data_IF_471893491215
#
_entry.id   IF_471893491215
#
_cell.length_a   1.000
_cell.length_b   1.000
_cell.length_c   1.000
_cell.angle_alpha   90.00
_cell.angle_beta   90.00
_cell.angle_gamma   90.00
#
_symmetry.space_group_name_H-M   'P 1'
#
loop_
_entity.id
_entity.type
_entity.pdbx_description
1 polymer ?
#
# COMPACT_ATOMS: atom_id res chain seq x y z
N UNK A 1 44.33 20.68 72.65
CA UNK A 1 43.57 20.03 72.30
C UNK A 1 41.74 19.93 72.44
N UNK A 2 41.16 20.26 71.33
CA UNK A 2 39.47 21.00 71.35
C UNK A 2 39.19 20.38 69.53
N UNK A 3 38.91 19.36 69.52
CA UNK A 3 38.12 18.42 68.04
C UNK A 3 36.80 18.71 68.10
N UNK A 4 36.48 19.71 67.21
CA UNK A 4 35.60 20.21 67.53
C UNK A 4 34.55 19.62 65.96
N UNK A 5 33.55 18.88 66.36
CA UNK A 5 33.03 17.89 65.61
C UNK A 5 32.28 18.25 64.37
N UNK A 6 32.52 18.38 63.18
CA UNK A 6 32.11 18.61 62.21
C UNK A 6 30.97 18.08 61.63
N UNK A 7 29.52 18.97 62.03
CA UNK A 7 28.50 18.75 61.82
C UNK A 7 28.16 18.26 60.12
N UNK A 8 27.98 17.21 59.97
CA UNK A 8 27.92 17.35 57.99
C UNK A 8 26.45 18.00 57.93
N UNK A 9 26.31 19.13 57.40
CA UNK A 9 24.52 19.29 57.08
C UNK A 9 24.58 18.54 55.88
N UNK A 10 23.39 18.05 56.06
CA UNK A 10 22.41 17.09 55.10
C UNK A 10 22.84 18.14 53.22
N UNK A 11 23.44 17.92 52.70
CA UNK A 11 23.72 18.39 51.28
C UNK A 11 23.27 18.19 50.41
N UNK A 12 21.83 18.41 50.50
CA UNK A 12 21.01 18.22 48.73
C UNK A 12 21.85 18.54 47.81
N UNK A 13 21.89 17.44 47.39
CA UNK A 13 22.12 17.34 45.72
C UNK A 13 21.59 18.41 44.68
N UNK A 14 22.12 19.62 44.82
CA UNK A 14 22.11 20.49 43.93
C UNK A 14 21.56 20.11 42.29
N UNK A 15 22.70 19.03 42.28
CA UNK A 15 22.60 18.14 40.36
C UNK A 15 21.45 17.36 40.35
N UNK A 16 21.09 16.44 41.46
CA UNK A 16 19.50 15.86 41.32
C UNK A 16 18.81 16.76 41.44
N UNK A 17 18.30 17.60 42.38
CA UNK A 17 17.25 18.56 42.02
C UNK A 17 17.47 18.99 40.88
N UNK A 18 18.24 19.81 40.19
CA UNK A 18 18.32 20.28 38.70
C UNK A 18 17.54 19.48 37.72
N UNK A 19 18.32 17.74 38.08
CA UNK A 19 17.91 17.16 36.96
C UNK A 19 16.25 16.70 37.17
N UNK A 20 16.03 16.24 38.67
CA UNK A 20 14.24 16.45 38.78
C UNK A 20 13.54 17.70 38.18
N UNK A 21 13.90 18.64 38.60
CA UNK A 21 13.14 19.74 38.19
C UNK A 21 13.28 20.48 36.67
N UNK A 22 13.95 19.86 35.12
CA UNK A 22 14.20 19.43 34.26
C UNK A 22 13.42 18.55 34.00
N UNK A 23 13.31 17.00 34.38
CA UNK A 23 12.25 15.84 34.06
C UNK A 23 10.63 16.42 34.49
N UNK A 24 10.56 17.23 35.48
CA UNK A 24 9.28 17.89 35.99
C UNK A 24 9.08 19.01 34.31
N UNK A 25 9.63 19.91 34.54
CA UNK A 25 9.01 20.93 33.03
C UNK A 25 9.19 19.94 31.78
N UNK A 26 10.08 18.99 31.25
CA UNK A 26 9.83 17.91 30.46
C UNK A 26 8.38 17.50 30.61
N UNK A 27 7.68 16.83 31.77
CA UNK A 27 6.55 16.06 31.60
C UNK A 27 5.48 17.19 31.66
N UNK A 28 5.56 18.44 31.58
CA UNK A 28 4.51 19.52 31.92
C UNK A 28 4.35 19.58 30.24
N UNK A 29 5.68 20.00 29.86
CA UNK A 29 4.94 19.90 27.84
C UNK A 29 4.82 19.14 27.55
N UNK A 30 5.37 17.90 27.72
CA UNK A 30 4.63 16.61 27.45
C UNK A 30 2.89 16.32 27.29
N UNK A 31 2.83 17.07 28.67
CA UNK A 31 1.41 16.62 29.12
C UNK A 31 0.65 17.58 28.34
N UNK A 32 1.03 18.64 28.01
CA UNK A 32 0.30 19.88 26.78
C UNK A 32 0.39 19.05 25.52
N UNK A 33 1.59 18.77 24.96
CA UNK A 33 2.09 18.72 23.77
C UNK A 33 1.59 17.10 23.10
N UNK A 34 1.84 16.19 24.08
CA UNK A 34 1.47 14.53 23.34
C UNK A 34 0.39 14.55 22.60
N UNK A 35 -0.98 15.61 23.06
CA UNK A 35 -2.15 15.44 22.49
C UNK A 35 -2.06 15.33 20.85
N UNK A 36 -1.38 16.67 20.54
CA UNK A 36 -1.15 17.44 19.30
C UNK A 36 -0.43 16.07 18.73
N UNK A 37 0.60 15.83 19.44
CA UNK A 37 1.45 14.42 18.25
C UNK A 37 0.59 12.82 18.11
N UNK A 38 -0.17 12.76 19.10
CA UNK A 38 -1.41 11.69 19.22
C UNK A 38 -2.00 12.10 17.75
N UNK A 39 -2.88 13.15 17.70
CA UNK A 39 -3.78 13.77 16.68
C UNK A 39 -3.06 13.75 15.51
N UNK A 40 -1.92 14.02 15.38
CA UNK A 40 -0.71 14.24 14.16
C UNK A 40 -0.67 12.78 13.57
N UNK A 41 -0.42 11.92 14.80
CA UNK A 41 -0.29 10.28 14.40
C UNK A 41 -1.26 9.61 13.50
N UNK A 42 -2.58 9.92 14.26
CA UNK A 42 -4.00 9.49 13.72
C UNK A 42 -4.59 10.61 12.02
N UNK A 43 -4.30 11.11 12.27
CA UNK A 43 -4.89 12.00 11.18
C UNK A 43 -4.11 11.51 10.17
N UNK A 44 -2.55 11.67 10.40
CA UNK A 44 -1.77 10.40 9.14
C UNK A 44 -2.13 9.08 8.85
N UNK A 45 -2.69 8.25 9.78
CA UNK A 45 -3.19 6.60 9.90
C UNK A 45 -4.38 6.87 9.00
N UNK A 46 -5.13 7.96 9.27
CA UNK A 46 -6.64 8.22 8.65
C UNK A 46 -6.28 8.86 7.37
N UNK A 47 -5.49 9.27 6.96
CA UNK A 47 -5.73 9.70 5.58
C UNK A 47 -4.60 8.81 4.70
N UNK A 48 -3.65 8.20 5.26
CA UNK A 48 -3.42 6.91 4.62
C UNK A 48 -4.10 5.52 4.29
N UNK A 49 -5.02 5.35 5.40
CA UNK A 49 -6.07 4.12 5.56
C UNK A 49 -6.85 4.69 4.12
N UNK A 50 -7.09 6.15 3.93
CA UNK A 50 -8.09 6.44 2.96
C UNK A 50 -7.48 6.57 1.46
N UNK A 51 -6.63 6.97 1.42
CA UNK A 51 -5.68 6.60 0.17
C UNK A 51 -5.56 5.56 0.11
N UNK A 52 -5.31 4.40 0.96
CA UNK A 52 -5.20 2.89 0.67
C UNK A 52 -6.70 2.20 0.05
N UNK A 53 -7.99 2.97 0.91
CA UNK A 53 -8.87 2.25 0.51
C UNK A 53 -9.63 2.63 -1.10
N UNK A 54 -9.00 4.39 -1.58
CA UNK A 54 -9.30 4.84 -3.12
C UNK A 54 -8.22 4.44 -3.93
N UNK A 55 -7.39 3.74 -3.40
CA UNK A 55 -6.38 2.77 -4.28
C UNK A 55 -6.59 1.15 -4.53
N UNK A 56 -7.50 0.73 -3.96
CA UNK A 56 -8.43 -0.39 -3.66
C UNK A 56 -9.34 -0.35 -4.95
N UNK A 57 -9.96 1.15 -5.23
CA UNK A 57 -11.23 1.25 -6.06
C UNK A 57 -10.47 1.12 -7.16
N UNK A 58 -8.89 1.62 -7.89
CA UNK A 58 -8.42 1.53 -8.82
C UNK A 58 -8.16 0.06 -9.17
N UNK A 59 -7.89 -0.96 -8.26
CA UNK A 59 -7.81 -2.41 -8.01
C UNK A 59 -9.08 -3.12 -8.62
N UNK A 60 -10.09 -2.78 -8.36
CA UNK A 60 -11.34 -3.36 -8.84
C UNK A 60 -11.49 -2.64 -10.52
N UNK A 61 -11.39 -1.88 -10.72
CA UNK A 61 -11.94 -0.99 -11.69
C UNK A 61 -10.65 -2.05 -13.26
N UNK A 62 -9.29 -1.42 -12.54
CA UNK A 62 -8.64 -2.93 -13.69
C UNK A 62 -9.26 -4.11 -13.76
N UNK A 63 -9.72 -4.47 -12.13
CA UNK A 63 -10.16 -6.01 -12.49
C UNK A 63 -11.15 -6.45 -13.24
N UNK A 64 -12.34 -4.93 -13.13
CA UNK A 64 -13.13 -5.05 -13.94
C UNK A 64 -13.21 -5.22 -15.52
N UNK A 65 -12.23 -4.57 -15.90
CA UNK A 65 -11.82 -3.99 -17.23
C UNK A 65 -11.26 -5.47 -17.70
N UNK A 66 -10.36 -5.95 -17.18
CA UNK A 66 -9.19 -7.24 -17.46
C UNK A 66 -10.86 -8.29 -17.70
N UNK A 67 -11.49 -8.72 -16.24
CA UNK A 67 -12.78 -9.32 -16.56
C UNK A 67 -13.46 -9.31 -17.65
N UNK A 68 -14.25 -7.56 -18.02
CA UNK A 68 -14.69 -7.28 -19.79
C UNK A 68 -14.07 -7.88 -21.00
N UNK A 69 -12.67 -7.68 -20.89
CA UNK A 69 -11.57 -7.74 -22.28
C UNK A 69 -11.69 -9.31 -22.16
N UNK A 70 -11.37 -10.12 -20.88
CA UNK A 70 -11.66 -11.59 -21.05
C UNK A 70 -12.46 -11.98 -21.93
N UNK A 71 -13.42 -12.14 -20.66
CA UNK A 71 -14.85 -12.19 -21.76
C UNK A 71 -15.09 -12.31 -23.15
N UNK A 72 -14.92 -11.25 -24.01
CA UNK A 72 -14.66 -10.67 -25.19
C UNK A 72 -14.00 -11.31 -26.24
N UNK A 73 -12.68 -11.93 -25.66
CA UNK A 73 -11.64 -12.30 -26.23
C UNK A 73 -12.09 -14.17 -26.28
N UNK A 74 -12.59 -14.49 -25.27
CA UNK A 74 -13.67 -16.24 -24.95
C UNK A 74 -14.80 -16.33 -26.17
N UNK A 75 -15.34 -15.16 -26.11
CA UNK A 75 -16.64 -14.87 -27.35
C UNK A 75 -16.03 -14.78 -28.98
N UNK A 76 -15.37 -14.04 -28.86
CA UNK A 76 -14.41 -13.71 -30.37
C UNK A 76 -13.47 -14.63 -30.00
N UNK A 77 -12.61 -15.32 -30.39
CA UNK A 77 -11.78 -15.70 -30.56
C UNK A 77 -10.66 -14.79 -31.72
N UNK A 78 -9.46 -14.69 -31.70
CA UNK A 78 -8.72 -13.83 -32.69
C UNK A 78 -8.60 -14.97 -33.76
N UNK A 79 -8.85 -13.92 -35.08
CA UNK A 79 -8.94 -14.71 -36.24
C UNK A 79 -7.82 -14.94 -36.65
N UNK A 80 -7.04 -16.07 -37.09
CA UNK A 80 -6.30 -16.41 -37.86
C UNK A 80 -5.41 -15.34 -38.69
N UNK A 81 -4.23 -15.06 -38.43
CA UNK A 81 -3.50 -14.33 -38.97
C UNK A 81 -3.33 -14.21 -40.21
N UNK A 82 -3.16 -15.13 -40.73
CA UNK A 82 -2.44 -15.76 -42.31
C UNK A 82 -4.11 -16.94 -42.70
N UNK A 83 -4.03 -16.35 -43.94
CA UNK A 83 -5.36 -17.36 -44.77
C UNK A 83 -4.60 -18.40 -44.37
N UNK A 84 -3.53 -19.47 -44.61
CA UNK A 84 -3.05 -20.48 -44.06
C UNK A 84 -3.63 -21.46 -42.76
N UNK A 85 -3.51 -20.57 -42.15
CA UNK A 85 -3.83 -20.97 -40.84
C UNK A 85 -5.70 -21.26 -40.66
N UNK A 86 -6.50 -20.65 -41.50
CA UNK A 86 -7.66 -20.84 -41.87
C UNK A 86 -7.81 -22.21 -42.39
N UNK A 87 -8.00 -23.20 -41.38
CA UNK A 87 -8.79 -25.08 -42.04
C UNK A 87 -9.86 -24.22 -42.65
N UNK A 88 -9.56 -24.53 -44.28
CA UNK A 88 -10.24 -24.99 -44.36
C UNK A 88 -11.34 -26.37 -44.48
N UNK A 89 -12.38 -26.78 -44.52
CA UNK A 89 -12.98 -27.78 -44.41
C UNK A 89 -13.39 -28.39 -45.99
N UNK A 90 -12.77 -30.15 -46.12
CA UNK A 90 -13.40 -30.61 -47.62
C UNK A 90 -14.60 -30.01 -47.85
N UNK A 91 -15.45 -29.72 -47.18
CA UNK A 91 -16.47 -29.58 -48.07
C UNK A 91 -16.77 -27.73 -48.23
N UNK A 92 -16.21 -26.67 -47.85
CA UNK A 92 -15.34 -25.48 -48.73
C UNK A 92 -14.76 -25.16 -49.75
N UNK A 93 -13.75 -26.43 -50.03
CA UNK A 93 -12.64 -26.75 -51.07
C UNK A 93 -13.43 -27.33 -52.14
N UNK A 94 -14.86 -28.64 -52.37
CA UNK A 94 -14.98 -29.10 -53.12
C UNK A 94 -16.39 -27.95 -53.99
N UNK A 95 -15.66 -28.18 -55.12
CA UNK A 95 -17.44 -27.68 -55.94
C UNK A 95 -17.70 -28.76 -56.34
N UNK A 96 -19.35 -28.34 -56.91
CA UNK A 96 -20.49 -28.92 -57.34
C UNK A 96 -20.37 -30.35 -58.09
N UNK A 97 -18.95 -30.35 -58.79
CA UNK A 97 -18.64 -31.17 -59.45
C UNK A 97 -17.67 -32.42 -58.63
N UNK A 98 -17.10 -31.81 -57.50
CA UNK A 98 -16.84 -32.76 -56.43
C UNK A 98 -15.26 -32.74 -56.71
N UNK A 99 -14.60 -31.62 -57.78
CA UNK A 99 -13.51 -30.81 -57.99
C UNK A 99 -12.79 -30.11 -56.14
N UNK A 100 -11.69 -30.76 -55.70
CA UNK A 100 -11.23 -30.17 -54.86
C UNK A 100 -9.97 -28.49 -55.68
N UNK A 101 -10.61 -27.37 -55.03
CA UNK A 101 -9.83 -26.23 -54.98
C UNK A 101 -8.17 -26.39 -54.47
N UNK A 102 -7.53 -26.23 -55.08
CA UNK A 102 -5.91 -26.06 -53.99
C UNK A 102 -5.79 -24.67 -54.19
N UNK A 103 -6.06 -24.79 -52.87
CA UNK A 103 -4.55 -22.72 -52.56
C UNK A 103 -3.45 -23.04 -52.67
N UNK A 104 -2.64 -22.71 -53.02
CA UNK A 104 -1.02 -22.62 -53.24
C UNK A 104 -0.51 -21.55 -52.20
#
# INVERSE_FOLDING_TARGET
MRTGEHAEGCQVDAHAFYHQQQLNELKRLVAGDLRPVLEIYDELASNASTSLAIAAHFQTWEQDRNTMYYSRSKRYPRLPARRQDLRLTAEQTTTKSGAQFLMY
#
